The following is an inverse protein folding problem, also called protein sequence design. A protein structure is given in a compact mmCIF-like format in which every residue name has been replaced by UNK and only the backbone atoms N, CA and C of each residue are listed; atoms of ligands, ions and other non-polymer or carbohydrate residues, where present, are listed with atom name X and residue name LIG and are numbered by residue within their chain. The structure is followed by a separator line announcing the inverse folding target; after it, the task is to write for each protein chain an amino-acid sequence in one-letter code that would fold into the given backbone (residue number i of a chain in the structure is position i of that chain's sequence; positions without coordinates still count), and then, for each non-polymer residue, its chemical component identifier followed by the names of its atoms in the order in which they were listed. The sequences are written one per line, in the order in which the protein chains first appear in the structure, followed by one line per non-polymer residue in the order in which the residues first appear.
data_IF_554526063847
#
_entry.id   IF_554526063847
#
_cell.length_a   1.000
_cell.length_b   1.000
_cell.length_c   1.000
_cell.angle_alpha   90.00
_cell.angle_beta   90.00
_cell.angle_gamma   90.00
#
_symmetry.space_group_name_H-M   'P 1'
#
loop_
_entity.id
_entity.type
_entity.pdbx_description
1 polymer ?
#
# COMPACT_ATOMS: atom_id res chain seq x y z
N UNK A 1 -2.47 -16.29 -13.13
CA UNK A 1 -3.51 -15.14 -12.23
C UNK A 1 -2.36 -14.33 -11.66
N UNK A 2 -1.54 -13.45 -11.68
CA UNK A 2 -0.72 -13.20 -11.00
C UNK A 2 -1.25 -12.28 -9.73
N UNK A 3 -1.14 -12.86 -8.24
CA UNK A 3 -1.41 -12.38 -7.64
C UNK A 3 -0.91 -10.94 -7.47
N UNK A 4 -1.55 -9.47 -7.20
CA UNK A 4 -1.35 -8.49 -6.56
C UNK A 4 -0.74 -8.30 -5.81
N UNK A 5 -0.10 -7.48 -5.10
CA UNK A 5 1.01 -7.12 -4.05
C UNK A 5 0.02 -6.61 -3.29
N UNK A 6 -1.73 -5.98 -2.90
CA UNK A 6 -2.69 -6.15 -2.21
C UNK A 6 -3.34 -6.89 -1.78
N UNK A 7 -3.47 -8.35 -2.47
CA UNK A 7 -3.80 -9.51 -2.38
C UNK A 7 -2.88 -10.19 -1.36
N UNK A 8 -1.21 -10.20 -1.85
CA UNK A 8 -0.75 -10.91 -0.60
C UNK A 8 -0.48 -10.08 0.42
N UNK A 9 -0.50 -9.36 0.59
CA UNK A 9 -0.39 -8.34 1.89
C UNK A 9 -1.44 -8.67 3.18
N UNK A 10 -3.18 -8.77 2.54
CA UNK A 10 -4.20 -9.23 2.93
C UNK A 10 -4.11 -10.49 3.30
N UNK A 11 -3.30 -11.61 2.49
CA UNK A 11 -2.93 -12.80 3.00
C UNK A 11 -1.93 -12.80 3.87
N UNK A 12 -0.88 -12.11 3.51
CA UNK A 12 0.33 -12.13 4.96
C UNK A 12 -0.91 -12.12 6.72
N UNK A 13 -1.27 -10.91 6.42
CA UNK A 13 -2.04 -10.12 7.56
C UNK A 13 -3.03 -11.32 8.43
N UNK A 14 -3.97 -11.87 7.34
CA UNK A 14 -5.15 -12.87 7.29
C UNK A 14 -4.08 -13.92 8.26
N UNK A 15 -3.02 -14.86 7.92
CA UNK A 15 -2.30 -15.79 8.31
C UNK A 15 -1.98 -15.33 9.46
N UNK A 16 -0.93 -14.06 9.76
CA UNK A 16 -0.36 -13.47 10.73
C UNK A 16 -1.17 -13.30 11.99
N UNK A 17 -2.28 -12.21 11.97
CA UNK A 17 -2.96 -11.48 12.74
C UNK A 17 -4.58 -12.48 13.39
N UNK A 18 -5.06 -13.10 11.98
CA UNK A 18 -6.48 -13.77 12.00
C UNK A 18 -7.43 -13.32 11.20
N UNK A 19 -8.28 -13.29 10.61
CA UNK A 19 -9.33 -13.15 10.35
C UNK A 19 -10.44 -11.85 10.62
N UNK A 20 -10.23 -10.39 10.44
CA UNK A 20 -11.00 -9.98 10.75
C UNK A 20 -10.47 -8.92 11.79
N UNK A 21 -9.37 -9.63 12.32
CA UNK A 21 -8.11 -8.52 13.50
C UNK A 21 -7.32 -7.72 12.86
N UNK A 22 -7.79 -7.29 11.70
CA UNK A 22 -6.80 -6.50 11.15
C UNK A 22 -7.60 -5.66 9.80
N UNK A 23 -7.02 -4.10 9.35
CA UNK A 23 -7.99 -4.11 8.52
C UNK A 23 -6.77 -2.75 8.11
N UNK A 24 -6.21 -3.37 6.36
CA UNK A 24 -5.29 -2.21 5.66
C UNK A 24 -6.10 -1.27 5.13
N UNK A 25 -5.58 -0.43 5.33
CA UNK A 25 -5.68 1.28 4.57
C UNK A 25 -4.99 2.26 3.93
N UNK A 26 -5.76 2.55 2.97
CA UNK A 26 -4.27 3.55 1.91
C UNK A 26 -5.08 4.45 2.30
N UNK A 27 -4.10 5.42 2.11
CA UNK A 27 -4.38 7.09 1.70
C UNK A 27 -3.72 7.29 0.64
N UNK A 28 -3.97 8.54 -0.42
CA UNK A 28 -3.82 8.74 -1.31
C UNK A 28 -3.51 10.48 -1.07
N UNK A 29 -2.20 10.68 -1.76
CA UNK A 29 -2.37 11.92 -2.63
C UNK A 29 -1.77 12.24 -3.83
N UNK A 30 -2.06 13.11 -4.62
CA UNK A 30 -1.55 13.42 -5.64
C UNK A 30 -0.63 14.55 -5.61
N UNK A 31 0.56 13.99 -6.53
CA UNK A 31 1.63 14.35 -6.57
C UNK A 31 1.43 15.92 -7.11
N UNK A 32 2.23 17.15 -6.28
CA UNK A 32 1.78 18.35 -6.65
C UNK A 32 2.93 19.15 -7.93
N UNK A 33 2.44 19.54 -8.39
CA UNK A 33 3.44 20.38 -9.91
C UNK A 33 3.57 19.61 -11.11
N UNK A 34 2.67 18.71 -11.20
CA UNK A 34 2.98 17.92 -12.31
C UNK A 34 2.08 18.66 -13.84
N UNK A 35 1.81 18.68 -14.69
CA UNK A 35 1.36 19.15 -15.60
C UNK A 35 0.37 18.23 -15.73
N UNK A 36 -0.98 19.40 -15.81
CA UNK A 36 -2.40 18.04 -16.19
C UNK A 36 -2.66 16.39 -16.70
N UNK A 37 -1.62 16.47 -17.86
CA UNK A 37 -1.50 15.30 -18.75
C UNK A 37 -0.32 14.35 -18.03
N UNK A 38 0.57 14.87 -17.05
CA UNK A 38 1.32 14.17 -16.46
C UNK A 38 1.05 14.11 -14.81
N UNK A 39 -0.29 14.01 -14.24
CA UNK A 39 -0.87 13.55 -13.57
C UNK A 39 -0.58 12.18 -12.34
N UNK A 40 0.21 12.08 -11.09
CA UNK A 40 0.54 11.35 -10.60
C UNK A 40 0.25 10.94 -9.51
N UNK A 41 0.00 9.86 -8.84
CA UNK A 41 -0.91 9.39 -7.32
C UNK A 41 0.37 8.53 -6.94
N UNK A 42 0.48 8.84 -4.99
CA UNK A 42 1.59 8.44 -4.69
C UNK A 42 0.32 7.44 -3.28
N UNK A 43 0.64 6.88 -2.59
CA UNK A 43 0.37 6.07 -1.50
C UNK A 43 0.71 5.57 -0.28
N UNK A 44 0.02 5.86 0.94
CA UNK A 44 0.29 5.16 2.28
C UNK A 44 0.10 4.10 2.27
N UNK A 45 0.24 3.08 3.12
CA UNK A 45 -0.40 1.84 3.42
C UNK A 45 -0.12 1.40 5.10
N UNK A 46 -1.36 1.32 5.62
CA UNK A 46 -1.86 1.38 7.23
C UNK A 46 -2.04 0.31 7.57
N UNK A 47 -1.60 -0.69 8.43
CA UNK A 47 -2.07 -2.10 9.53
C UNK A 47 -2.39 -1.84 10.92
N UNK A 48 -3.92 -0.83 10.80
CA UNK A 48 -4.96 -1.21 11.74
C UNK A 48 -4.99 -2.69 12.60
N UNK A 49 -5.51 -2.68 13.81
CA UNK A 49 -4.37 -1.43 14.63
C UNK A 49 -2.71 -2.09 15.51
N UNK A 50 -2.42 -2.52 14.59
CA UNK A 50 -0.88 -2.52 14.68
C UNK A 50 -0.03 -1.15 14.66
N UNK A 51 -0.42 -0.04 13.82
CA UNK A 51 0.10 1.05 14.09
C UNK A 51 1.19 0.64 13.18
N UNK A 52 1.32 -0.59 11.93
CA UNK A 52 2.39 -0.59 10.81
C UNK A 52 1.72 0.51 9.94
N UNK A 53 3.13 1.46 9.42
CA UNK A 53 2.63 2.32 7.99
C UNK A 53 4.52 2.13 7.33
N UNK A 54 3.47 2.52 6.35
CA UNK A 54 4.66 2.53 5.10
C UNK A 54 4.18 4.11 4.50
N UNK A 55 5.15 4.75 4.48
CA UNK A 55 4.97 6.27 3.89
C UNK A 55 4.50 6.55 2.79
N UNK A 56 3.97 7.68 2.18
CA UNK A 56 4.31 7.90 1.04
C UNK A 56 4.96 7.30 -0.04
N UNK A 57 5.15 7.05 -1.42
CA UNK A 57 6.51 6.42 -1.89
C UNK A 57 6.37 7.21 -3.74
N UNK A 58 6.70 6.52 -4.18
CA UNK A 58 6.86 6.90 -6.00
C UNK A 58 5.38 7.45 -6.20
N UNK A 59 5.42 8.15 -7.75
CA UNK A 59 4.25 9.02 -8.10
C UNK A 59 3.54 7.89 -9.24
N UNK A 60 2.97 7.49 -9.71
CA UNK A 60 2.21 6.63 -10.06
C UNK A 60 0.92 6.85 -11.47
N UNK A 61 0.81 6.57 -12.70
CA UNK A 61 -0.12 7.06 -13.27
C UNK A 61 -1.73 7.14 -12.70
N UNK A 62 -1.88 6.00 -11.60
CA UNK A 62 -3.52 5.77 -11.59
C UNK A 62 -2.83 5.32 -9.61
N UNK A 63 -4.30 5.50 -8.75
CA UNK A 63 -4.18 5.42 -7.40
C UNK A 63 -3.94 3.88 -7.25
N UNK A 64 -4.55 2.70 -8.28
CA UNK A 64 -4.33 1.45 -8.28
C UNK A 64 -3.20 0.85 -8.11
N UNK A 65 -2.11 1.75 -9.22
CA UNK A 65 -0.45 1.57 -9.07
C UNK A 65 0.33 1.69 -7.39
N UNK A 66 -0.28 2.96 -7.43
CA UNK A 66 0.28 3.65 -5.67
C UNK A 66 -0.20 2.97 -4.44
N UNK A 67 -1.11 2.06 -4.78
CA UNK A 67 -2.02 0.86 -3.56
C UNK A 67 -0.88 -0.24 -4.03
N UNK A 68 -0.51 -0.73 -4.88
CA UNK A 68 0.13 -2.06 -5.31
C UNK A 68 1.87 -2.00 -4.59
N UNK A 69 2.36 -0.53 -5.32
CA UNK A 69 3.48 0.10 -4.70
C UNK A 69 3.53 -0.03 -2.98
N UNK A 70 2.16 0.43 -2.27
CA UNK A 70 2.40 0.97 -1.25
C UNK A 70 2.17 -0.43 -0.31
N UNK A 71 1.45 -1.60 -1.06
CA UNK A 71 1.43 -3.04 -0.37
C UNK A 71 2.87 -3.68 -0.41
N UNK A 72 3.53 -3.32 -1.77
CA UNK A 72 5.10 -4.07 -1.46
C UNK A 72 5.46 -3.28 -0.72
N UNK A 73 5.99 -2.25 -1.01
CA UNK A 73 6.82 -1.79 0.43
C UNK A 73 6.47 -2.15 1.96
N UNK A 74 4.89 -1.86 2.19
CA UNK A 74 4.38 -3.03 3.84
C UNK A 74 5.11 -4.56 3.84
N UNK A 75 4.91 -5.16 2.31
CA UNK A 75 5.19 -6.90 2.69
C UNK A 75 6.71 -6.66 2.87
N UNK A 76 7.98 -5.68 2.68
CA UNK A 76 8.79 -5.33 2.47
C UNK A 76 9.25 -4.99 4.15
N UNK A 77 8.81 -4.07 4.36
CA UNK A 77 8.45 -3.89 6.20
C UNK A 77 8.17 -4.91 6.59
N UNK A 78 7.53 -5.85 6.78
CA UNK A 78 6.65 -6.49 7.16
C UNK A 78 8.06 -8.22 7.30
N UNK A 79 8.36 -8.48 6.37
CA UNK A 79 9.66 -9.46 6.18
C UNK A 79 10.89 -9.06 6.23
N UNK A 80 10.94 -8.10 7.17
CA UNK A 80 12.39 -7.42 7.51
C UNK A 80 12.66 -7.74 8.87
N UNK A 81 13.41 -8.51 8.57
CA UNK A 81 14.22 -9.21 10.49
C UNK A 81 14.35 -8.10 11.45
#
# INVERSE_FOLDING_TARGET
MTTDYRTQLNAHCQKTYGAGKFRVKYADQQVKDQPDNAQRWRSKCWITPFNYIVEYGDGFSSKDKAHEDAAYRMLLYLHSP
#
